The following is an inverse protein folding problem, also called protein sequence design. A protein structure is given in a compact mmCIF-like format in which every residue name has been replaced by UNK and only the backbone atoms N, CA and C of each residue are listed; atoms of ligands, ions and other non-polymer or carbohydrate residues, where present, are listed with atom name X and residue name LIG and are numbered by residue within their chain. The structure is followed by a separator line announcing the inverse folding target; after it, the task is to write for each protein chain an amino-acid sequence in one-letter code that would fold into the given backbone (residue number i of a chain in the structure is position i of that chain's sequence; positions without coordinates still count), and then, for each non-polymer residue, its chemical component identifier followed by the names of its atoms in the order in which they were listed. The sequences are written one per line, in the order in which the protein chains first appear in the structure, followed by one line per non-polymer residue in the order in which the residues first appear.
data_IF_926809967269
#
_entry.id   IF_926809967269
#
_cell.length_a   1.000
_cell.length_b   1.000
_cell.length_c   1.000
_cell.angle_alpha   90.00
_cell.angle_beta   90.00
_cell.angle_gamma   90.00
#
_symmetry.space_group_name_H-M   'P 1'
#
loop_
_entity.id
_entity.type
_entity.pdbx_description
1 polymer ?
#
# COMPACT_ATOMS: atom_id res chain seq x y z
N UNK A 1 -18.91 -11.21 -1.86
CA UNK A 1 -18.36 -9.81 -1.52
C UNK A 1 -17.04 -10.11 -1.42
N UNK A 2 -15.96 -9.49 -1.82
CA UNK A 2 -14.61 -9.26 -1.72
C UNK A 2 -14.72 -8.93 -0.23
N UNK A 3 -13.19 -9.27 0.58
CA UNK A 3 -12.79 -8.57 1.65
C UNK A 3 -11.40 -8.76 1.80
N UNK A 4 -10.16 -8.13 2.33
CA UNK A 4 -8.72 -8.20 1.96
C UNK A 4 -8.51 -8.67 3.96
N UNK A 5 -8.17 -9.72 4.17
CA UNK A 5 -7.74 -10.31 5.50
C UNK A 5 -6.33 -10.12 5.85
N UNK A 6 -5.68 -9.33 6.80
CA UNK A 6 -4.00 -9.48 6.79
C UNK A 6 -4.06 -9.86 8.45
N UNK A 7 -3.25 -11.06 8.22
CA UNK A 7 -3.27 -12.01 9.32
C UNK A 7 -1.56 -12.28 9.61
N UNK A 8 -1.14 -12.35 11.13
CA UNK A 8 0.01 -12.90 11.47
C UNK A 8 -0.08 -14.09 11.85
N UNK A 9 0.75 -14.85 11.69
CA UNK A 9 0.68 -16.26 11.59
C UNK A 9 2.27 -16.99 11.67
N UNK A 10 2.72 -18.61 12.21
CA UNK A 10 3.70 -18.54 12.41
C UNK A 10 3.90 -18.72 10.86
N UNK A 11 5.71 -18.30 11.26
CA UNK A 11 6.45 -18.75 9.88
C UNK A 11 6.91 -20.34 9.60
N UNK A 12 6.01 -21.57 9.79
CA UNK A 12 6.80 -22.53 9.88
C UNK A 12 5.71 -23.62 8.88
N UNK A 13 6.28 -24.68 8.63
CA UNK A 13 5.81 -25.11 7.71
C UNK A 13 4.35 -26.03 8.26
N UNK A 14 3.29 -25.40 7.58
CA UNK A 14 1.42 -25.79 7.78
C UNK A 14 0.93 -24.99 7.90
N UNK A 15 1.29 -23.81 8.43
CA UNK A 15 0.66 -22.37 9.22
C UNK A 15 -0.23 -22.22 8.38
N UNK A 16 -0.04 -22.04 6.95
CA UNK A 16 -0.67 -21.16 5.95
C UNK A 16 -2.00 -22.41 5.50
N UNK A 17 -1.75 -23.24 5.84
CA UNK A 17 -2.68 -24.57 4.84
C UNK A 17 -3.96 -24.91 6.75
N UNK A 18 -3.06 -24.51 7.61
CA UNK A 18 -4.04 -24.62 8.81
C UNK A 18 -5.04 -23.25 8.77
N UNK A 19 -4.35 -22.16 8.32
CA UNK A 19 -5.32 -20.85 8.34
C UNK A 19 -6.39 -21.13 7.16
N UNK A 20 -5.75 -21.70 5.87
CA UNK A 20 -7.01 -21.63 4.83
C UNK A 20 -7.83 -22.94 4.90
N UNK A 21 -7.84 -23.87 6.07
CA UNK A 21 -8.81 -24.90 6.12
C UNK A 21 -9.68 -24.05 7.26
N UNK A 22 -9.11 -23.15 8.13
CA UNK A 22 -10.16 -22.44 9.03
C UNK A 22 -10.92 -21.45 8.38
N UNK A 23 -10.47 -20.60 7.01
CA UNK A 23 -11.19 -19.96 6.14
C UNK A 23 -11.87 -20.51 5.56
N UNK A 24 -11.48 -22.13 5.38
CA UNK A 24 -12.76 -22.57 4.65
C UNK A 24 -13.74 -22.92 5.19
N UNK A 25 -13.65 -23.90 6.41
CA UNK A 25 -14.56 -24.02 7.35
C UNK A 25 -15.42 -23.24 8.16
N UNK A 26 -15.25 -21.55 8.05
CA UNK A 26 -16.06 -20.36 7.89
C UNK A 26 -16.92 -20.15 6.84
N UNK A 27 -16.55 -20.69 5.80
CA UNK A 27 -17.44 -20.85 4.35
C UNK A 27 -16.80 -19.49 3.53
N UNK A 28 -15.81 -19.12 3.93
CA UNK A 28 -15.23 -18.38 2.78
C UNK A 28 -14.21 -18.50 1.71
N UNK A 29 -14.49 -18.56 0.46
CA UNK A 29 -13.50 -18.63 -0.48
C UNK A 29 -11.40 -17.98 -0.57
N UNK A 30 -10.96 -18.55 -1.38
CA UNK A 30 -9.81 -17.81 -1.21
C UNK A 30 -9.56 -17.41 -2.40
N UNK A 31 -9.44 -16.16 -2.88
CA UNK A 31 -8.75 -15.71 -4.09
C UNK A 31 -7.56 -15.80 -4.61
N UNK A 32 -6.95 -15.17 -3.33
CA UNK A 32 -5.69 -15.01 -3.55
C UNK A 32 -5.04 -15.08 -2.18
N UNK A 33 -3.41 -14.94 -2.13
CA UNK A 33 -3.15 -14.94 -0.91
C UNK A 33 -1.88 -14.28 -1.65
N UNK A 34 -1.15 -13.63 -0.83
CA UNK A 34 0.56 -12.61 -0.69
C UNK A 34 1.13 -12.64 0.65
N UNK A 35 2.38 -13.04 0.94
CA UNK A 35 3.11 -12.77 1.98
C UNK A 35 3.64 -11.43 2.03
N UNK A 36 3.38 -10.15 2.87
CA UNK A 36 3.85 -8.84 2.78
C UNK A 36 5.26 -8.84 3.24
N UNK A 37 5.20 -9.63 4.64
CA UNK A 37 6.79 -9.58 5.73
C UNK A 37 6.92 -10.97 6.31
N UNK A 38 8.01 -10.98 5.79
CA UNK A 38 8.65 -12.41 7.25
C UNK A 38 9.01 -11.19 8.53
N UNK A 39 8.48 -11.75 9.58
CA UNK A 39 9.31 -11.45 10.95
C UNK A 39 10.22 -11.72 11.61
N UNK A 40 10.87 -10.90 11.97
CA UNK A 40 12.25 -11.78 12.77
C UNK A 40 12.37 -11.93 13.81
N UNK A 41 10.80 -12.26 14.52
CA UNK A 41 10.77 -13.51 15.07
C UNK A 41 10.32 -15.04 14.90
N UNK A 42 10.08 -15.30 13.66
CA UNK A 42 9.66 -16.65 13.07
C UNK A 42 7.91 -16.42 12.57
N UNK A 43 7.43 -15.10 12.73
CA UNK A 43 6.27 -14.97 12.11
C UNK A 43 6.37 -14.31 10.64
N UNK A 44 5.05 -14.38 10.40
CA UNK A 44 4.66 -13.98 8.63
C UNK A 44 3.77 -13.04 8.86
N UNK A 45 3.46 -11.87 7.73
CA UNK A 45 2.08 -11.36 7.73
C UNK A 45 1.68 -11.39 6.12
N UNK A 46 0.59 -12.36 6.19
CA UNK A 46 -0.14 -12.48 4.96
C UNK A 46 -1.29 -11.62 4.47
N UNK A 47 -0.98 -11.31 3.31
CA UNK A 47 -2.64 -10.95 3.09
C UNK A 47 -3.68 -11.88 1.92
N UNK A 48 -4.72 -12.00 2.32
CA UNK A 48 -5.71 -13.36 2.22
C UNK A 48 -6.78 -12.52 1.58
N UNK A 49 -7.17 -12.11 0.14
CA UNK A 49 -8.21 -11.48 -0.47
C UNK A 49 -9.44 -13.17 -0.87
N UNK A 50 -10.31 -12.59 0.25
CA UNK A 50 -11.24 -13.51 0.41
C UNK A 50 -12.93 -12.87 -0.90
N UNK A 51 -13.29 -13.87 -1.14
CA UNK A 51 -14.71 -13.95 -1.33
C UNK A 51 -15.83 -14.90 -0.34
N UNK A 52 -16.17 -14.03 0.18
CA UNK A 52 -17.79 -14.00 0.88
C UNK A 52 -18.34 -14.38 0.58
N UNK A 53 -19.38 -15.48 0.41
CA UNK A 53 -20.91 -15.65 -0.05
C UNK A 53 -22.16 -14.87 1.14
N UNK A 54 -23.19 -14.71 0.02
CA UNK A 54 -24.05 -14.24 0.75
C UNK A 54 -24.59 -14.76 2.17
N UNK A 55 -24.62 -13.43 3.45
CA UNK A 55 -25.15 -14.54 4.43
C UNK A 55 -23.92 -14.98 5.39
N UNK A 56 -22.75 -14.97 4.74
CA UNK A 56 -21.30 -15.35 5.57
C UNK A 56 -20.82 -14.09 6.07
N UNK A 57 -20.59 -13.78 7.31
CA UNK A 57 -19.60 -12.37 8.21
C UNK A 57 -18.78 -12.45 8.23
N UNK A 58 -17.94 -11.38 7.92
CA UNK A 58 -16.69 -11.28 7.75
C UNK A 58 -16.11 -11.81 9.72
N UNK A 59 -16.56 -11.32 10.07
CA UNK A 59 -16.42 -11.84 12.03
C UNK A 59 -16.68 -13.52 12.13
N UNK A 60 -17.09 -14.32 11.24
CA UNK A 60 -17.15 -15.64 11.06
C UNK A 60 -15.52 -16.10 11.07
N UNK A 61 -14.86 -15.61 9.70
CA UNK A 61 -13.73 -15.50 9.22
C UNK A 61 -12.62 -15.59 10.67
N UNK A 62 -13.10 -14.16 10.86
CA UNK A 62 -12.05 -13.91 11.88
C UNK A 62 -11.90 -14.77 13.12
N UNK A 63 -13.12 -15.30 13.65
CA UNK A 63 -13.34 -15.82 14.68
C UNK A 63 -12.53 -17.44 14.50
N UNK A 64 -12.77 -17.36 13.66
CA UNK A 64 -12.32 -18.94 12.58
C UNK A 64 -10.19 -18.63 12.93
N UNK A 65 -10.12 -17.72 12.60
CA UNK A 65 -8.52 -17.59 12.66
C UNK A 65 -8.37 -17.62 13.82
N UNK A 66 -8.70 -16.96 14.86
CA UNK A 66 -8.61 -16.65 15.87
C UNK A 66 -8.43 -18.16 17.37
N UNK A 67 -8.96 -19.10 16.32
CA UNK A 67 -9.26 -20.53 16.95
C UNK A 67 -7.53 -20.76 16.79
N UNK A 68 -6.78 -20.86 15.86
CA UNK A 68 -5.26 -21.16 15.53
C UNK A 68 -4.55 -21.11 16.42
N UNK A 69 -3.56 -21.62 16.91
CA UNK A 69 -2.71 -21.09 17.83
C UNK A 69 -1.39 -20.39 16.93
N UNK A 70 -1.21 -18.83 17.34
CA UNK A 70 -0.26 -17.97 17.10
C UNK A 70 -0.54 -17.06 15.92
N UNK A 71 -2.14 -17.31 15.47
CA UNK A 71 -2.67 -16.56 14.02
C UNK A 71 -3.41 -15.41 14.83
N UNK A 72 -2.91 -14.30 14.41
CA UNK A 72 -3.64 -12.96 14.66
C UNK A 72 -4.09 -11.94 13.18
N UNK A 73 -5.45 -11.83 13.44
CA UNK A 73 -5.65 -11.04 12.52
C UNK A 73 -5.73 -9.51 12.96
N UNK A 74 -4.96 -8.72 11.78
CA UNK A 74 -4.58 -7.53 12.11
C UNK A 74 -5.56 -7.06 11.52
N UNK A 75 -6.32 -7.25 10.84
CA UNK A 75 -7.12 -6.26 9.42
C UNK A 75 -7.94 -7.28 8.93
N UNK A 76 -9.44 -6.76 8.85
CA UNK A 76 -10.18 -7.39 7.88
C UNK A 76 -11.38 -6.06 7.23
N UNK A 77 -11.24 -5.99 6.00
CA UNK A 77 -12.32 -4.64 5.37
C UNK A 77 -12.79 -5.26 4.04
N UNK A 78 -13.38 -4.82 3.77
CA UNK A 78 -14.58 -4.84 2.06
C UNK A 78 -13.66 -4.10 1.09
N UNK A 79 -13.28 -5.39 0.09
CA UNK A 79 -12.66 -4.81 -0.80
C UNK A 79 -13.11 -4.85 -2.24
N UNK A 80 -12.91 -3.64 -3.14
CA UNK A 80 -13.69 -3.86 -4.41
C UNK A 80 -13.56 -4.73 -5.26
N UNK A 81 -13.93 -5.28 -5.29
CA UNK A 81 -14.50 -6.60 -6.60
C UNK A 81 -14.01 -6.46 -7.62
N UNK A 82 -12.74 -6.93 -8.39
CA UNK A 82 -12.44 -6.70 -9.72
C UNK A 82 -11.46 -6.25 -9.96
N UNK A 83 -10.39 -6.05 -8.84
CA UNK A 83 -8.97 -5.46 -8.63
C UNK A 83 -8.46 -6.79 -8.14
N UNK A 84 -7.82 -7.51 -9.33
CA UNK A 84 -6.52 -8.40 -8.99
C UNK A 84 -5.65 -7.45 -7.91
N UNK A 85 -4.62 -8.34 -7.52
CA UNK A 85 -3.46 -7.90 -6.76
C UNK A 85 -2.71 -7.76 -8.14
N UNK A 86 -2.90 -6.18 -7.97
CA UNK A 86 -1.71 -5.54 -9.34
C UNK A 86 -0.66 -5.79 -9.01
N UNK A 87 0.03 -7.21 -9.41
CA UNK A 87 1.41 -7.55 -8.97
C UNK A 87 2.41 -6.08 -9.45
N UNK A 88 3.43 -6.03 -8.47
CA UNK A 88 4.49 -4.83 -8.66
C UNK A 88 5.06 -5.39 -10.28
N UNK A 89 5.10 -6.01 -10.96
CA UNK A 89 5.41 -6.73 -12.49
C UNK A 89 4.28 -5.91 -13.70
N UNK A 90 3.53 -5.45 -13.27
CA UNK A 90 2.05 -4.68 -13.88
C UNK A 90 2.42 -3.81 -13.32
N UNK A 91 2.78 -2.97 -12.30
CA UNK A 91 3.15 -1.22 -11.89
C UNK A 91 4.33 -1.09 -12.95
N UNK A 92 5.38 -2.31 -13.01
CA UNK A 92 6.47 -1.88 -13.81
C UNK A 92 6.21 -1.62 -15.05
N UNK A 93 5.61 -2.63 -15.76
CA UNK A 93 5.29 -2.63 -17.18
C UNK A 93 4.59 -1.63 -17.76
N UNK A 94 3.88 -0.88 -16.61
CA UNK A 94 2.91 0.01 -16.79
C UNK A 94 3.35 1.73 -16.57
N UNK A 95 4.87 1.65 -16.05
CA UNK A 95 5.66 2.42 -15.86
C UNK A 95 6.56 2.73 -16.87
N UNK A 96 6.71 1.52 -17.38
CA UNK A 96 7.99 1.74 -18.26
C UNK A 96 7.50 1.82 -19.69
N UNK A 97 5.56 1.81 -19.82
CA UNK A 97 4.96 2.15 -21.26
C UNK A 97 5.14 3.42 -21.47
N UNK A 98 4.99 4.37 -20.70
CA UNK A 98 4.63 5.77 -20.73
C UNK A 98 6.18 6.52 -19.81
N UNK A 99 7.36 6.59 -20.21
CA UNK A 99 8.45 6.85 -19.45
C UNK A 99 8.57 8.23 -18.81
N UNK A 100 8.06 9.03 -19.58
CA UNK A 100 8.23 10.63 -19.72
C UNK A 100 7.12 10.72 -18.03
N UNK A 101 5.98 10.26 -18.27
CA UNK A 101 5.02 10.22 -16.89
C UNK A 101 4.86 9.07 -16.16
N UNK A 102 6.20 8.44 -15.91
CA UNK A 102 6.60 7.21 -14.97
C UNK A 102 6.23 7.82 -13.91
N UNK A 103 6.64 8.74 -13.36
CA UNK A 103 6.26 9.37 -11.51
C UNK A 103 5.27 9.59 -11.74
N UNK A 104 4.07 10.17 -12.39
CA UNK A 104 2.56 10.41 -12.47
C UNK A 104 1.83 8.81 -12.46
N UNK A 105 2.30 7.97 -13.46
CA UNK A 105 1.53 6.71 -13.35
C UNK A 105 1.87 5.90 -12.24
N UNK A 106 3.36 5.83 -11.93
CA UNK A 106 3.18 5.34 -10.13
C UNK A 106 1.85 6.11 -9.17
N UNK A 107 2.20 7.03 -9.00
CA UNK A 107 1.66 7.93 -8.03
C UNK A 107 -0.39 7.46 -8.51
N UNK A 108 -0.47 7.24 -9.43
CA UNK A 108 -1.77 6.99 -9.64
C UNK A 108 -2.45 5.06 -9.11
N UNK A 109 -0.84 4.27 -9.59
CA UNK A 109 -0.91 3.27 -9.64
C UNK A 109 -0.85 2.50 -7.45
N UNK A 110 -0.42 3.82 -7.03
CA UNK A 110 -0.28 3.73 -5.58
C UNK A 110 -1.57 3.13 -4.73
N UNK A 111 -2.67 3.64 -4.94
CA UNK A 111 -4.07 2.67 -4.24
C UNK A 111 -4.27 1.43 -4.46
N UNK A 112 -4.22 0.93 -6.04
CA UNK A 112 -4.04 -0.70 -6.23
C UNK A 112 -3.04 -1.67 -5.67
N UNK A 113 -2.08 -1.18 -5.78
CA UNK A 113 -0.47 -1.59 -5.72
C UNK A 113 -0.52 -1.88 -4.24
N UNK A 114 -0.48 -0.86 -3.45
CA UNK A 114 -0.04 -0.50 -1.55
C UNK A 114 -1.57 -0.92 -1.32
N UNK A 115 -2.47 -1.45 -1.23
CA UNK A 115 -4.09 -1.08 -1.41
C UNK A 115 -4.10 0.15 0.28
N UNK A 116 -3.87 0.89 -0.91
CA UNK A 116 -4.17 2.01 0.26
C UNK A 116 -5.41 2.79 -0.40
N UNK A 117 -5.64 3.71 0.49
CA UNK A 117 -6.67 4.33 -0.17
C UNK A 117 -6.37 5.73 -1.32
N UNK A 118 -5.34 6.34 -1.23
CA UNK A 118 -4.64 7.66 -1.95
C UNK A 118 -3.38 7.01 -2.20
N UNK A 119 -2.58 7.98 -3.51
CA UNK A 119 -1.53 8.14 -3.71
C UNK A 119 -0.90 9.99 -4.18
N UNK A 120 -0.02 10.55 -3.59
CA UNK A 120 -0.07 12.16 -3.85
C UNK A 120 1.81 11.79 -4.20
N UNK A 121 2.24 12.95 -4.97
CA UNK A 121 3.08 13.43 -4.65
C UNK A 121 3.57 14.93 -4.66
N UNK A 122 4.25 15.17 -3.71
CA UNK A 122 4.39 16.50 -3.27
C UNK A 122 5.81 17.10 -3.40
N UNK A 123 5.92 18.08 -3.55
CA UNK A 123 7.49 18.82 -4.02
C UNK A 123 7.38 20.68 -2.96
N UNK A 124 8.14 20.74 -2.45
CA UNK A 124 8.38 22.01 -1.99
C UNK A 124 9.43 22.73 -3.10
N UNK A 125 8.26 23.55 -3.40
CA UNK A 125 9.09 25.00 -4.55
C UNK A 125 9.29 25.98 -3.92
N UNK A 126 10.07 27.00 -4.62
CA UNK A 126 10.64 28.03 -4.02
C UNK A 126 10.10 28.99 -3.40
N UNK A 127 8.76 29.23 -2.82
CA UNK A 127 7.74 29.69 -2.00
C UNK A 127 6.77 29.24 -1.11
N UNK A 128 6.21 27.79 -1.64
CA UNK A 128 5.89 27.25 -1.00
C UNK A 128 5.54 25.77 -1.02
N UNK A 129 5.18 25.17 -0.36
CA UNK A 129 5.28 23.00 -0.73
C UNK A 129 3.43 23.02 -1.46
N UNK A 130 4.12 22.38 -2.34
CA UNK A 130 2.61 22.20 -3.36
C UNK A 130 2.78 20.58 -3.38
N UNK A 131 0.78 20.34 -3.78
CA UNK A 131 0.57 18.85 -4.62
C UNK A 131 0.94 18.89 -5.39
N UNK A 132 1.76 17.88 -6.35
CA UNK A 132 1.62 17.73 -7.56
C UNK A 132 0.97 16.94 -8.24
N UNK A 133 0.91 15.87 -7.74
CA UNK A 133 0.04 15.25 -8.51
C UNK A 133 -1.04 14.57 -7.28
N UNK A 134 -2.43 14.19 -7.29
CA UNK A 134 -2.81 13.45 -6.48
C UNK A 134 -4.50 12.53 -7.02
N UNK A 135 -4.56 11.67 -6.70
CA UNK A 135 -5.09 10.45 -6.87
C UNK A 135 -6.54 11.20 -7.08
N UNK A 136 -7.55 10.14 -7.34
CA UNK A 136 -8.77 10.77 -7.04
C UNK A 136 -9.44 11.04 -5.81
N UNK A 137 -8.98 9.68 -5.19
CA UNK A 137 -9.55 9.88 -3.41
C UNK A 137 -8.42 10.49 -2.53
N UNK A 138 -7.21 11.11 -2.75
CA UNK A 138 -6.52 12.04 -2.29
C UNK A 138 -7.19 13.15 -1.56
N UNK A 139 -6.80 13.21 -0.19
CA UNK A 139 -7.24 14.31 0.58
C UNK A 139 -6.57 15.79 -0.01
N UNK A 140 -7.21 17.31 0.21
CA UNK A 140 -6.76 18.44 -0.71
C UNK A 140 -5.94 18.53 0.66
N UNK A 141 -4.29 18.56 0.43
CA UNK A 141 -3.96 19.28 0.96
C UNK A 141 -3.50 20.60 1.52
N UNK A 142 -3.72 21.89 0.27
CA UNK A 142 -3.53 22.91 0.11
C UNK A 142 -2.56 23.63 0.50
N UNK A 143 -2.20 24.57 1.39
CA UNK A 143 -0.53 25.39 1.70
C UNK A 143 0.30 23.72 2.58
N UNK A 144 -0.39 23.10 3.08
CA UNK A 144 0.15 21.88 4.25
C UNK A 144 0.73 20.92 3.59
N UNK A 145 0.74 21.25 2.48
CA UNK A 145 1.35 20.00 1.70
C UNK A 145 2.94 19.36 2.07
N UNK A 146 3.63 20.47 2.49
CA UNK A 146 4.99 20.30 2.98
C UNK A 146 5.46 19.82 4.42
N UNK A 147 4.22 19.68 4.99
CA UNK A 147 4.34 19.03 6.68
C UNK A 147 5.38 17.72 6.62
N UNK A 148 5.18 16.80 5.29
CA UNK A 148 6.24 15.85 5.50
C UNK A 148 7.62 16.20 4.97
N UNK A 149 7.46 17.76 4.68
CA UNK A 149 9.33 17.94 3.52
C UNK A 149 10.04 18.69 4.27
N UNK A 150 11.29 18.70 4.46
CA UNK A 150 12.37 17.64 3.40
C UNK A 150 12.00 16.03 4.10
N UNK A 151 11.50 14.94 3.30
CA UNK A 151 11.99 13.64 3.78
C UNK A 151 13.09 13.30 3.52
N UNK A 152 13.87 12.63 5.05
CA UNK A 152 15.43 12.44 4.69
C UNK A 152 15.36 11.12 4.13
N UNK A 153 14.55 10.03 4.08
CA UNK A 153 14.44 8.68 3.72
C UNK A 153 13.16 7.74 3.94
N UNK A 154 12.59 7.02 2.97
CA UNK A 154 11.04 5.91 3.95
C UNK A 154 10.72 5.98 5.09
N UNK A 155 9.59 6.17 5.39
CA UNK A 155 9.01 6.08 6.82
C UNK A 155 7.41 6.25 7.00
N UNK A 156 7.19 6.16 8.15
CA UNK A 156 5.23 6.51 8.14
C UNK A 156 5.69 7.76 9.04
N UNK A 157 4.36 8.44 8.71
CA UNK A 157 4.40 9.94 8.70
C UNK A 157 3.49 10.31 9.78
N UNK A 158 3.51 11.12 10.54
CA UNK A 158 3.02 11.21 11.91
C UNK A 158 1.87 12.40 10.89
N UNK A 159 0.61 12.09 11.34
CA UNK A 159 -0.90 13.12 11.27
C UNK A 159 -1.13 13.94 11.53
N UNK A 160 -0.95 15.34 11.86
CA UNK A 160 -1.17 16.40 13.06
C UNK A 160 -2.78 16.18 13.25
N UNK A 161 -2.84 16.32 14.66
CA UNK A 161 -4.05 15.62 15.97
C UNK A 161 -5.59 16.50 15.15
N UNK A 162 -4.85 18.22 14.77
CA UNK A 162 -6.06 19.34 14.34
C UNK A 162 -6.44 19.08 13.08
N UNK A 163 -6.14 17.93 12.18
CA UNK A 163 -6.31 17.83 10.98
C UNK A 163 -7.66 16.39 10.99
N UNK A 164 -8.56 17.52 11.68
CA UNK A 164 -9.81 16.45 11.75
C UNK A 164 -10.62 15.56 11.39
N UNK A 165 -10.47 16.21 9.41
CA UNK A 165 -10.61 15.35 8.15
C UNK A 165 -10.10 14.25 7.54
N UNK A 166 -8.45 13.92 8.49
CA UNK A 166 -7.50 12.69 7.94
C UNK A 166 -7.34 12.32 9.74
N UNK A 167 -8.32 12.23 10.70
CA UNK A 167 -8.55 11.55 12.14
C UNK A 167 -8.29 9.97 11.47
N UNK A 168 -7.66 9.02 12.13
CA UNK A 168 -7.35 7.98 11.77
C UNK A 168 -6.69 7.78 10.52
N UNK A 169 -6.23 8.49 9.87
CA UNK A 169 -5.67 8.15 8.57
C UNK A 169 -4.26 7.71 9.02
N UNK A 170 -3.43 6.51 8.36
CA UNK A 170 -2.42 6.33 8.15
C UNK A 170 -1.57 6.61 6.80
N UNK A 171 0.01 7.07 7.55
CA UNK A 171 0.56 7.91 5.62
C UNK A 171 2.15 7.42 6.08
N UNK A 172 2.43 7.24 4.92
CA UNK A 172 3.74 6.50 4.56
C UNK A 172 4.29 6.87 3.32
N UNK A 173 5.56 7.51 3.33
CA UNK A 173 6.32 8.39 2.68
C UNK A 173 7.45 8.12 1.88
N UNK A 174 8.00 8.47 0.37
CA UNK A 174 9.30 8.23 0.21
C UNK A 174 10.07 8.92 0.06
N UNK A 175 11.54 9.80 -0.02
CA UNK A 175 11.76 10.36 -1.15
C UNK A 175 11.73 10.35 -2.56
N UNK A 176 11.69 11.44 -3.64
CA UNK A 176 11.52 10.86 -4.62
C UNK A 176 12.58 12.11 -5.55
N UNK A 177 13.68 11.76 -5.52
CA UNK A 177 14.84 12.20 -6.67
C UNK A 177 15.80 12.99 -5.28
N UNK A 178 15.10 14.16 -4.48
CA UNK A 178 15.03 14.47 -3.59
C UNK A 178 14.68 14.53 -2.34
N UNK A 179 14.90 15.63 -1.38
CA UNK A 179 14.45 15.50 0.28
C UNK A 179 12.87 16.49 0.10
N UNK A 180 13.24 17.02 -1.02
CA UNK A 180 12.21 17.81 -0.94
C UNK A 180 11.17 17.52 -2.07
N UNK A 181 11.07 16.25 -2.07
CA UNK A 181 9.71 15.72 -3.37
C UNK A 181 9.77 14.71 -2.34
N UNK A 182 8.71 13.85 -2.17
CA UNK A 182 8.05 12.91 -2.03
C UNK A 182 6.96 11.88 -2.42
N UNK A 183 7.05 10.90 -2.43
CA UNK A 183 5.42 10.02 -2.76
C UNK A 183 4.87 9.17 -1.67
N UNK A 184 3.63 10.04 -1.51
CA UNK A 184 2.88 9.50 -0.32
C UNK A 184 1.96 8.47 -0.68
N UNK A 185 1.25 7.95 0.01
CA UNK A 185 0.47 6.61 0.55
C UNK A 185 -0.34 6.86 1.60
N UNK A 186 -1.91 6.80 1.70
CA UNK A 186 -2.57 6.92 2.50
C UNK A 186 -3.36 5.98 2.74
N UNK A 187 -4.24 5.25 3.95
CA UNK A 187 -4.92 4.57 4.44
C UNK A 187 -5.94 4.72 5.87
N UNK A 188 -7.29 4.88 5.47
CA UNK A 188 -8.35 4.87 6.92
C UNK A 188 -8.00 3.70 7.72
N UNK A 189 -8.03 3.64 8.88
CA UNK A 189 -8.24 2.82 9.85
C UNK A 189 -7.48 1.43 9.81
N UNK A 190 -6.32 1.53 8.78
CA UNK A 190 -5.68 0.06 9.21
C UNK A 190 -5.41 -0.59 8.10
N UNK A 191 -4.51 -2.14 7.94
CA UNK A 191 -3.22 -1.97 8.43
C UNK A 191 -2.40 -0.87 8.77
N UNK A 192 -1.97 -0.82 10.03
CA UNK A 192 -0.05 0.05 9.56
C UNK A 192 0.29 -0.43 8.25
N UNK A 193 1.57 0.12 7.76
CA UNK A 193 2.04 0.17 6.75
C UNK A 193 3.00 -0.88 7.31
N UNK A 194 3.56 -1.81 6.45
CA UNK A 194 5.02 -2.82 7.22
C UNK A 194 6.17 -1.73 6.47
N UNK A 195 6.88 -2.49 7.07
CA UNK A 195 8.33 -2.26 6.64
C UNK A 195 8.90 -2.14 5.44
N UNK A 196 8.13 -3.55 4.68
CA UNK A 196 8.06 -4.40 3.72
C UNK A 196 7.38 -3.20 2.35
N UNK A 197 6.27 -2.65 2.87
CA UNK A 197 5.57 -2.02 2.03
C UNK A 197 6.00 -0.52 1.48
N UNK A 198 6.48 0.04 2.72
CA UNK A 198 7.33 1.24 2.70
C UNK A 198 8.91 0.90 2.00
N UNK A 199 9.53 0.05 1.82
CA UNK A 199 10.50 -0.15 1.31
C UNK A 199 10.16 -0.64 -0.41
N UNK A 200 9.18 -1.33 -0.36
CA UNK A 200 8.50 -1.16 -2.06
C UNK A 200 8.41 -0.13 -2.59
N UNK A 201 7.73 0.30 -2.06
CA UNK A 201 7.34 1.92 -2.34
C UNK A 201 8.24 2.65 -2.83
N UNK A 202 9.61 2.58 -1.83
CA UNK A 202 11.18 3.37 -2.10
C UNK A 202 11.28 2.64 -3.31
N UNK A 203 11.57 1.61 -3.68
CA UNK A 203 12.14 0.40 -4.82
C UNK A 203 11.32 1.09 -6.02
N UNK A 204 10.16 0.80 -6.40
CA UNK A 204 9.24 1.75 -7.54
C UNK A 204 9.29 3.34 -7.99
N UNK A 205 9.74 3.92 -7.13
CA UNK A 205 9.93 5.15 -6.94
C UNK A 205 11.01 5.47 -7.44
N UNK A 206 12.03 4.76 -7.24
CA UNK A 206 13.72 5.35 -7.31
C UNK A 206 13.85 4.12 -8.97
N UNK A 207 12.64 3.17 -9.58
CA UNK A 207 12.95 2.44 -10.53
C UNK A 207 11.89 3.78 -11.68
N UNK A 208 11.18 3.92 -11.21
CA UNK A 208 10.74 5.16 -11.99
C UNK A 208 11.08 6.51 -12.58
N UNK A 209 11.72 7.02 -11.50
CA UNK A 209 12.87 8.16 -11.85
C UNK A 209 14.07 7.85 -12.98
N UNK A 210 14.53 6.46 -12.70
CA UNK A 210 15.26 5.65 -13.49
C UNK A 210 15.10 5.87 -14.96
N UNK A 211 13.49 5.35 -15.45
CA UNK A 211 13.16 5.06 -16.20
C UNK A 211 12.44 6.91 -16.90
N UNK A 212 12.36 7.47 -16.04
CA UNK A 212 11.70 9.15 -16.63
C UNK A 212 13.27 9.79 -16.98
N UNK A 213 14.45 9.30 -16.53
CA UNK A 213 15.81 10.04 -16.24
C UNK A 213 16.27 9.80 -17.82
N UNK A 214 16.57 8.10 -18.14
CA UNK A 214 16.94 7.64 -19.33
C UNK A 214 15.49 8.25 -20.66
N UNK A 215 14.25 8.75 -20.70
CA UNK A 215 13.58 9.28 -21.68
C UNK A 215 14.15 10.75 -21.72
N UNK A 216 14.16 11.14 -20.93
CA UNK A 216 15.11 12.92 -20.52
C UNK A 216 16.31 12.82 -21.46
N UNK A 217 16.71 11.85 -21.56
CA UNK A 217 18.02 11.63 -21.78
C UNK A 217 18.26 11.41 -23.66
N UNK A 218 17.36 10.54 -24.17
CA UNK A 218 17.05 10.11 -25.01
C UNK A 218 16.04 11.11 -26.26
N UNK A 219 15.78 11.79 -25.72
CA UNK A 219 14.75 13.19 -25.94
C UNK A 219 15.51 14.71 -26.18
N UNK A 220 16.66 14.66 -25.99
CA UNK A 220 17.47 15.52 -25.63
C UNK A 220 18.89 15.54 -27.56
N UNK A 221 18.87 14.20 -27.53
CA UNK A 221 19.42 14.01 -28.06
C UNK A 221 18.72 13.91 -30.29
N UNK A 222 17.99 14.82 -30.12
CA UNK A 222 16.90 14.06 -31.41
C UNK A 222 16.56 15.73 -31.71
#
# INVERSE_FOLDING_TARGET
MAFLLRVELPDVPGSLGALATAVGAAGANIEAIEIVEHGSDGTAVDDVLLELPTGVLPDKVVSACHRLEGVEVLWISRYTAGTNIQLDLEAVEAITRSPAEAMDTLVELVPTVFRSDWGLLVESGDSAPATRLATSAAPELGSEAGIWLPLQRPARLDVPEDWERWTSTLVAGVPAGSKERAVLMGRRGGPEFLDSEIARLAHLTGFALSVSAEADADGAGT
#
